data_IF_997048326652
#
_entry.id   IF_997048326652
#
_cell.length_a   1.000
_cell.length_b   1.000
_cell.length_c   1.000
_cell.angle_alpha   90.00
_cell.angle_beta   90.00
_cell.angle_gamma   90.00
#
_symmetry.space_group_name_H-M   'P 1'
#
loop_
_entity.id
_entity.type
_entity.pdbx_description
1 polymer ?
#
# COMPACT_ATOMS: atom_id res chain seq x y z
N UNK A 1 70.16 -2.90 44.51
CA UNK A 1 69.34 -4.34 43.65
C UNK A 1 67.46 -3.40 43.72
N UNK A 2 66.91 -3.55 42.27
CA UNK A 2 66.06 -2.58 41.99
C UNK A 2 65.11 -3.41 41.68
N UNK A 3 63.73 -3.40 43.13
CA UNK A 3 63.03 -4.39 42.77
C UNK A 3 61.53 -3.64 41.95
N UNK A 4 61.31 -4.38 41.19
CA UNK A 4 60.06 -3.86 40.03
C UNK A 4 58.91 -4.33 40.28
N UNK A 5 58.47 -2.77 40.14
CA UNK A 5 57.04 -2.98 39.66
C UNK A 5 55.70 -3.86 39.84
N UNK A 6 54.64 -3.58 40.54
CA UNK A 6 53.19 -4.38 40.47
C UNK A 6 52.49 -2.97 39.76
N UNK A 7 51.92 -3.70 38.63
CA UNK A 7 51.18 -2.45 37.73
C UNK A 7 49.92 -3.77 38.36
N UNK A 8 48.51 -3.39 38.72
CA UNK A 8 47.17 -3.39 39.11
C UNK A 8 46.24 -2.91 39.57
N UNK A 9 46.12 -2.60 38.16
CA UNK A 9 44.80 -1.24 38.15
C UNK A 9 43.63 -1.61 36.68
N UNK A 10 43.49 -2.68 36.33
CA UNK A 10 42.60 -3.38 35.34
C UNK A 10 40.99 -2.83 35.70
N UNK A 11 40.85 -1.64 35.42
CA UNK A 11 39.53 -1.36 35.46
C UNK A 11 39.26 -1.74 34.12
N UNK A 12 38.22 -2.76 34.38
CA UNK A 12 37.48 -3.75 33.23
C UNK A 12 36.46 -2.54 33.04
N UNK A 13 36.73 -1.62 31.88
CA UNK A 13 35.80 -1.23 31.24
C UNK A 13 34.67 -2.31 30.96
N UNK A 14 33.37 -2.02 31.90
CA UNK A 14 32.71 -3.18 30.78
C UNK A 14 32.13 -2.18 29.21
N UNK A 15 32.50 -2.92 28.80
CA UNK A 15 31.91 -2.29 27.29
C UNK A 15 30.48 -2.39 26.83
N UNK A 16 30.12 -1.31 27.50
CA UNK A 16 28.24 -0.99 27.20
C UNK A 16 28.06 -0.96 25.90
N UNK A 17 27.59 -2.17 25.19
CA UNK A 17 27.10 -2.37 23.62
C UNK A 17 26.34 -1.58 23.92
N UNK A 18 26.22 -0.55 23.61
CA UNK A 18 25.03 0.50 23.30
C UNK A 18 24.48 0.01 21.99
N UNK A 19 23.13 -0.40 22.48
CA UNK A 19 22.48 -1.11 21.27
C UNK A 19 22.37 0.09 20.51
N UNK A 20 22.17 -0.40 19.19
CA UNK A 20 21.95 1.03 18.14
C UNK A 20 20.55 1.33 17.89
N UNK A 21 19.54 2.37 18.04
CA UNK A 21 18.23 2.23 17.49
C UNK A 21 18.69 2.74 15.97
N UNK A 22 18.23 1.46 15.27
CA UNK A 22 17.97 2.57 13.81
C UNK A 22 16.54 3.38 13.47
N UNK A 23 16.81 4.30 12.51
CA UNK A 23 15.29 4.72 12.02
C UNK A 23 15.61 4.93 10.49
N UNK A 24 14.34 4.71 9.45
CA UNK A 24 14.04 4.61 7.93
C UNK A 24 13.13 5.14 8.27
N UNK A 25 13.47 6.09 7.13
CA UNK A 25 11.91 6.93 5.88
C UNK A 25 12.19 6.44 4.63
N UNK A 26 10.69 5.37 4.51
CA UNK A 26 11.01 5.47 3.00
C UNK A 26 9.25 5.24 2.34
N UNK A 27 9.22 5.08 1.35
CA UNK A 27 8.04 4.30 0.64
C UNK A 27 7.83 3.32 -0.09
N UNK A 28 6.24 2.88 -0.30
CA UNK A 28 6.15 0.97 -0.68
C UNK A 28 4.63 1.73 -1.77
N UNK A 29 5.07 1.49 -3.06
CA UNK A 29 4.24 1.67 -3.85
C UNK A 29 3.74 -0.21 -3.89
N UNK A 30 2.25 0.07 -3.44
CA UNK A 30 1.53 -1.41 -3.51
C UNK A 30 0.63 -1.85 -4.74
N UNK A 31 -0.35 -1.31 -5.70
CA UNK A 31 -0.57 -1.59 -6.54
C UNK A 31 -1.49 -0.05 -7.67
N UNK A 32 -1.46 -0.54 -8.37
CA UNK A 32 -1.93 1.06 -9.70
C UNK A 32 -3.59 1.22 -9.59
N UNK A 33 -4.03 2.55 -9.46
CA UNK A 33 -5.53 2.56 -9.50
C UNK A 33 -5.94 2.84 -7.92
N UNK A 34 -7.30 2.95 -8.18
CA UNK A 34 -7.73 2.81 -6.46
C UNK A 34 -8.38 1.82 -5.80
N UNK A 35 -7.69 2.16 -4.40
CA UNK A 35 -8.26 0.61 -4.07
C UNK A 35 -9.47 1.04 -2.58
N UNK A 36 -10.16 -0.23 -2.50
CA UNK A 36 -11.26 -0.44 -1.84
C UNK A 36 -11.36 -0.47 -0.43
N UNK A 37 -10.19 -1.12 0.36
CA UNK A 37 -10.37 -0.92 1.71
C UNK A 37 -8.50 -2.01 2.47
N UNK A 38 -7.94 -0.86 3.08
CA UNK A 38 -7.44 -1.37 3.92
C UNK A 38 -7.41 -2.85 4.53
N UNK A 39 -6.57 -3.83 5.32
CA UNK A 39 -7.64 -4.64 6.37
C UNK A 39 -6.41 -4.76 7.05
N UNK A 40 -5.02 -5.21 6.60
CA UNK A 40 -4.61 -5.63 7.59
C UNK A 40 -2.70 -5.11 7.55
N UNK A 41 -1.61 -4.80 8.39
CA UNK A 41 -0.35 -4.74 8.03
C UNK A 41 0.21 -5.45 8.45
N UNK A 42 1.32 -6.34 8.26
CA UNK A 42 2.36 -7.17 8.29
C UNK A 42 3.75 -6.57 8.72
N UNK A 43 4.34 -6.98 9.88
CA UNK A 43 5.92 -6.68 9.52
C UNK A 43 6.71 -7.89 10.08
N UNK A 44 7.26 -8.39 9.23
CA UNK A 44 8.09 -9.69 9.24
C UNK A 44 7.08 -11.11 9.37
N UNK A 45 5.77 -11.30 8.80
CA UNK A 45 5.02 -12.15 9.02
C UNK A 45 3.87 -11.86 10.28
N UNK A 46 4.34 -10.89 11.43
CA UNK A 46 3.82 -10.66 12.10
C UNK A 46 2.83 -9.16 11.99
N UNK A 47 1.05 -9.72 12.31
CA UNK A 47 0.45 -8.49 12.67
C UNK A 47 1.13 -7.96 13.04
N UNK A 48 1.30 -6.45 12.79
CA UNK A 48 1.65 -5.04 13.55
C UNK A 48 0.04 -3.59 13.64
N UNK A 49 -0.47 -4.14 12.73
CA UNK A 49 -2.13 -3.40 12.71
C UNK A 49 -3.14 -4.72 11.96
N UNK A 50 -4.33 -4.11 12.34
CA UNK A 50 -5.45 -5.32 11.94
C UNK A 50 -6.27 -4.24 11.89
N UNK A 51 -7.71 -3.79 11.24
CA UNK A 51 -8.59 -3.05 10.95
C UNK A 51 -9.24 -2.38 9.31
N UNK A 52 -10.31 -2.28 9.52
CA UNK A 52 -11.00 -2.20 8.13
C UNK A 52 -11.15 -0.85 7.65
N UNK A 53 -10.16 -0.33 7.00
CA UNK A 53 -10.46 1.24 6.70
C UNK A 53 -11.02 1.05 5.29
N UNK A 54 -11.97 1.92 4.93
CA UNK A 54 -12.76 1.98 3.47
C UNK A 54 -11.64 3.22 2.92
N UNK A 55 -12.26 3.32 1.76
CA UNK A 55 -11.76 4.10 0.87
C UNK A 55 -13.05 5.80 1.57
N UNK A 56 -13.89 5.42 1.08
CA UNK A 56 -14.31 6.40 1.98
C UNK A 56 -14.48 6.98 3.33
N UNK A 57 -13.75 6.44 4.43
CA UNK A 57 -13.05 7.02 5.44
C UNK A 57 -11.60 7.81 5.38
N UNK A 58 -11.45 7.68 4.08
CA UNK A 58 -10.31 8.43 3.73
C UNK A 58 -10.26 9.95 3.04
N UNK A 59 -9.74 10.74 3.72
CA UNK A 59 -9.66 12.29 2.83
C UNK A 59 -8.72 12.72 2.25
N UNK A 60 -9.14 13.22 1.39
CA UNK A 60 -8.07 13.33 -0.07
C UNK A 60 -7.34 12.13 -0.58
N UNK A 61 -7.92 11.51 -0.40
CA UNK A 61 -7.39 9.84 -1.01
C UNK A 61 -6.34 8.92 0.12
N UNK A 62 -6.26 9.35 1.47
CA UNK A 62 -5.63 9.15 2.22
C UNK A 62 -5.66 8.97 3.61
N UNK A 63 -5.32 8.06 4.45
CA UNK A 63 -5.82 7.77 5.93
C UNK A 63 -4.31 7.93 6.11
N UNK A 64 -4.33 7.97 7.45
CA UNK A 64 -2.87 7.97 8.74
C UNK A 64 -3.03 6.94 9.82
N UNK A 65 -2.39 5.72 9.93
CA UNK A 65 -2.00 4.84 10.44
C UNK A 65 -1.08 4.77 11.41
N UNK A 66 -1.17 4.61 12.72
CA UNK A 66 -0.19 4.28 13.91
C UNK A 66 0.41 3.18 13.97
N UNK A 67 1.42 2.44 13.76
CA UNK A 67 1.59 1.54 13.91
C UNK A 67 2.99 1.39 15.34
N UNK A 68 2.24 0.47 16.72
CA UNK A 68 3.10 1.00 17.97
C UNK A 68 4.74 0.14 17.53
N UNK A 69 4.81 -0.63 16.86
CA UNK A 69 6.02 -1.72 16.63
C UNK A 69 7.09 -1.28 15.84
N UNK A 70 6.80 0.22 15.12
CA UNK A 70 7.36 0.66 14.64
C UNK A 70 7.47 2.15 15.12
N UNK A 71 7.06 2.40 16.41
CA UNK A 71 6.71 3.93 16.94
C UNK A 71 6.39 5.45 15.80
N UNK A 72 5.72 4.69 14.74
CA UNK A 72 5.46 5.78 13.32
C UNK A 72 3.67 5.79 13.28
N UNK A 73 3.62 6.34 12.64
CA UNK A 73 2.45 7.24 11.49
C UNK A 73 2.33 7.17 10.51
N UNK A 74 2.14 6.00 9.37
CA UNK A 74 2.24 5.59 8.09
C UNK A 74 1.00 6.42 7.73
N UNK A 75 1.63 7.15 6.79
CA UNK A 75 0.55 7.57 5.40
C UNK A 75 0.33 6.85 5.06
N UNK A 76 -1.03 6.43 4.33
CA UNK A 76 -1.90 5.69 3.23
C UNK A 76 -2.29 5.88 2.39
N UNK A 77 -1.84 5.80 1.33
CA UNK A 77 -2.31 6.53 0.54
C UNK A 77 -3.38 5.35 -0.51
N UNK A 78 -4.78 6.00 -0.75
CA UNK A 78 -5.71 4.67 -1.40
C UNK A 78 -5.33 4.35 -2.93
N UNK A 79 -4.54 5.48 -4.05
CA UNK A 79 -4.50 5.62 -5.25
C UNK A 79 -5.85 6.10 -6.02
N UNK A 80 -6.40 6.77 -5.40
CA UNK A 80 -7.22 7.83 -5.98
C UNK A 80 -6.62 8.47 -6.77
N UNK A 81 -7.59 9.37 -8.00
CA UNK A 81 -6.81 10.74 -8.67
C UNK A 81 -6.88 11.92 -8.06
N UNK A 82 -7.51 12.18 -7.11
CA UNK A 82 -7.77 13.25 -6.26
C UNK A 82 -6.64 13.47 -4.91
N UNK A 83 -5.91 12.81 -4.95
CA UNK A 83 -4.74 12.74 -4.10
C UNK A 83 -3.82 13.44 -4.02
N UNK A 84 -3.46 14.32 -2.96
CA UNK A 84 -2.85 15.62 -2.51
C UNK A 84 -1.27 15.36 -2.11
N UNK A 85 -0.39 16.47 -2.49
CA UNK A 85 1.40 15.85 -2.43
C UNK A 85 1.13 15.65 -1.42
N UNK A 86 2.18 14.89 -0.60
CA UNK A 86 2.49 15.07 1.24
C UNK A 86 3.46 16.01 1.42
N UNK A 87 3.01 16.80 1.95
CA UNK A 87 3.87 17.93 2.52
C UNK A 87 5.12 17.42 3.67
N UNK A 88 4.43 16.55 4.41
CA UNK A 88 5.95 15.81 5.20
C UNK A 88 7.03 15.29 4.43
N UNK A 89 6.72 14.50 3.39
CA UNK A 89 7.75 14.16 2.16
C UNK A 89 9.26 15.46 2.30
N UNK A 90 8.56 16.97 2.02
CA UNK A 90 9.33 17.31 1.97
C UNK A 90 10.17 18.44 2.84
N UNK A 91 9.39 17.87 4.04
CA UNK A 91 10.19 18.66 5.32
C UNK A 91 11.64 17.14 5.24
N UNK A 92 11.47 15.91 5.18
CA UNK A 92 12.57 14.87 5.23
C UNK A 92 13.51 15.42 4.11
N UNK A 93 13.05 15.68 2.96
CA UNK A 93 14.27 15.75 1.64
C UNK A 93 14.43 17.19 2.07
N UNK A 94 14.11 18.23 2.45
CA UNK A 94 15.03 19.81 2.96
C UNK A 94 16.01 19.42 4.01
N UNK A 95 15.89 18.45 4.69
CA UNK A 95 16.69 18.07 5.72
C UNK A 95 17.88 17.30 5.14
N UNK A 96 18.51 17.01 4.32
CA UNK A 96 19.91 16.78 3.49
C UNK A 96 20.76 17.29 4.47
N UNK A 97 20.39 17.71 5.91
CA UNK A 97 21.43 17.72 7.03
C UNK A 97 21.81 16.57 7.53
N UNK A 98 22.55 16.00 6.41
CA UNK A 98 23.47 14.58 7.16
C UNK A 98 24.70 15.60 7.55
N UNK A 99 24.59 15.70 9.27
CA UNK A 99 25.87 16.36 9.69
C UNK A 99 25.94 17.91 9.38
N UNK A 100 25.51 18.50 10.64
CA UNK A 100 25.66 19.75 10.66
C UNK A 100 24.91 20.60 11.70
N UNK A 101 25.35 21.10 13.01
CA UNK A 101 25.14 21.60 13.98
C UNK A 101 23.69 22.35 13.93
N UNK A 102 23.29 22.80 15.60
CA UNK A 102 22.06 23.57 15.60
C UNK A 102 22.32 24.79 14.96
N UNK A 103 21.16 25.29 14.48
CA UNK A 103 20.94 26.77 13.66
C UNK A 103 21.13 26.79 12.49
N UNK A 104 20.55 26.09 11.56
CA UNK A 104 19.87 26.17 9.95
C UNK A 104 18.80 26.00 9.69
N UNK A 105 17.56 26.71 9.98
CA UNK A 105 16.61 26.70 9.55
C UNK A 105 16.11 27.04 8.12
N UNK A 106 16.47 25.57 7.33
CA UNK A 106 15.99 25.80 5.87
C UNK A 106 14.69 25.69 5.94
N UNK A 107 13.92 26.72 5.57
CA UNK A 107 12.32 26.56 5.52
C UNK A 107 12.23 25.29 4.80
N UNK A 108 10.92 24.92 5.35
CA UNK A 108 10.13 23.88 4.65
C UNK A 108 9.62 24.43 3.18
N UNK A 109 9.77 25.32 2.84
CA UNK A 109 9.14 26.59 1.59
C UNK A 109 10.16 25.95 0.37
N UNK A 110 11.52 25.15 0.47
CA UNK A 110 11.81 25.25 -0.98
C UNK A 110 11.45 23.99 -1.82
N UNK A 111 10.68 22.92 -0.87
CA UNK A 111 10.32 21.61 -1.04
C UNK A 111 8.44 21.63 -1.38
N UNK A 112 8.11 22.46 -0.02
CA UNK A 112 6.10 23.21 -0.06
C UNK A 112 6.28 23.40 -1.40
N UNK A 113 6.56 24.71 -2.21
CA UNK A 113 6.34 25.15 -3.15
C UNK A 113 7.51 24.58 -4.41
N UNK A 114 8.55 23.58 -4.82
CA UNK A 114 8.39 22.73 -6.13
C UNK A 114 6.83 21.56 -6.13
N UNK A 115 6.37 21.84 -6.60
CA UNK A 115 5.41 21.46 -7.41
C UNK A 115 5.83 20.03 -7.85
N UNK A 116 6.99 20.04 -8.42
CA UNK A 116 8.04 19.14 -9.48
C UNK A 116 8.18 18.34 -8.81
N UNK A 117 8.45 18.33 -7.05
CA UNK A 117 9.62 17.25 -6.89
C UNK A 117 8.01 16.48 -5.36
N UNK A 118 7.32 17.06 -5.08
CA UNK A 118 6.16 16.45 -4.23
C UNK A 118 4.96 16.63 -5.48
N UNK A 119 5.10 15.16 -6.00
CA UNK A 119 4.03 14.57 -6.73
C UNK A 119 3.38 13.79 -6.06
N UNK A 120 1.94 13.72 -6.35
CA UNK A 120 0.78 13.26 -5.49
C UNK A 120 0.21 11.71 -5.80
N UNK A 121 1.47 10.99 -6.65
CA UNK A 121 1.25 9.58 -7.13
C UNK A 121 0.12 9.47 -7.58
N UNK A 122 -0.91 10.34 -8.29
CA UNK A 122 -2.16 10.08 -8.14
C UNK A 122 -2.17 8.69 -9.47
N UNK A 123 -3.38 8.19 -9.01
CA UNK A 123 -3.72 6.43 -9.77
C UNK A 123 -2.64 5.26 -8.88
N UNK A 124 -1.64 5.84 -8.08
CA UNK A 124 -0.95 4.66 -7.74
C UNK A 124 -1.33 4.36 -6.12
N UNK A 125 -1.92 3.14 -5.59
CA UNK A 125 -1.80 2.93 -4.18
C UNK A 125 -0.89 2.76 -3.42
N UNK A 126 0.05 3.42 -2.62
CA UNK A 126 0.70 3.59 -1.67
C UNK A 126 1.07 3.86 -0.46
N UNK A 127 2.34 3.42 0.39
CA UNK A 127 2.10 3.60 1.92
C UNK A 127 3.39 4.40 1.74
N UNK A 128 3.35 5.93 2.85
CA UNK A 128 4.64 6.66 3.31
C UNK A 128 5.17 6.24 4.97
N UNK A 129 6.36 5.77 5.13
CA UNK A 129 6.51 5.51 6.08
C UNK A 129 7.71 6.24 7.06
N UNK A 130 7.61 7.42 7.63
CA UNK A 130 8.58 8.48 7.94
C UNK A 130 9.17 7.96 9.26
N UNK A 131 10.94 7.86 9.63
CA UNK A 131 11.02 7.66 10.57
C UNK A 131 10.66 6.38 11.20
N UNK A 132 10.54 5.55 11.08
CA UNK A 132 10.11 4.05 11.43
C UNK A 132 11.15 3.47 12.53
N UNK A 133 10.75 2.93 12.96
CA UNK A 133 11.76 2.53 13.88
C UNK A 133 12.00 0.93 13.39
N UNK A 134 13.28 0.68 13.01
CA UNK A 134 13.47 -0.67 12.03
C UNK A 134 13.83 -2.24 13.34
N UNK A 135 14.64 -1.56 14.29
CA UNK A 135 15.02 -2.68 15.31
C UNK A 135 16.50 -1.99 15.53
N UNK A 136 17.44 -3.32 16.05
CA UNK A 136 18.79 -2.66 16.27
C UNK A 136 19.49 -3.38 14.97
N UNK A 137 18.72 -4.08 14.13
CA UNK A 137 19.68 -4.11 12.93
C UNK A 137 19.28 -3.46 11.96
N UNK A 138 20.71 -3.02 11.38
CA UNK A 138 20.32 -2.05 9.93
C UNK A 138 19.56 -2.59 8.53
N UNK A 139 18.30 -3.16 8.73
CA UNK A 139 17.84 -3.55 7.81
C UNK A 139 16.40 -3.35 7.63
N UNK A 140 16.05 -2.97 6.77
CA UNK A 140 14.50 -2.67 6.68
C UNK A 140 13.45 -3.64 6.61
N UNK A 141 12.57 -3.81 7.58
CA UNK A 141 11.84 -4.69 7.98
C UNK A 141 11.36 -4.98 6.56
N UNK A 142 10.56 -6.78 6.49
CA UNK A 142 9.54 -6.83 4.90
C UNK A 142 8.24 -6.31 5.84
N UNK A 143 7.30 -4.86 5.08
CA UNK A 143 5.68 -4.77 5.10
C UNK A 143 5.16 -5.39 4.01
N UNK A 144 4.31 -6.14 4.86
CA UNK A 144 3.11 -6.29 3.91
C UNK A 144 1.79 -5.98 4.49
N UNK A 145 1.20 -5.58 3.04
CA UNK A 145 -0.32 -4.92 3.03
C UNK A 145 -1.72 -5.57 2.32
N UNK A 146 -2.39 -6.09 3.33
CA UNK A 146 -3.54 -7.03 3.06
C UNK A 146 -4.78 -5.91 2.29
N UNK A 147 -4.83 -5.87 1.22
CA UNK A 147 -6.04 -4.45 0.80
C UNK A 147 -6.95 -5.58 -0.55
N UNK A 148 -8.18 -4.75 -0.28
CA UNK A 148 -9.12 -4.99 -1.22
C UNK A 148 -9.26 -4.21 -2.34
N UNK A 149 -9.42 -4.61 -3.87
CA UNK A 149 -9.25 -3.78 -4.90
C UNK A 149 -10.67 -4.74 -5.52
N UNK A 150 -11.90 -3.69 -5.87
CA UNK A 150 -12.97 -4.46 -6.81
C UNK A 150 -12.60 -3.96 -7.91
N UNK A 151 -12.54 -4.64 -8.96
CA UNK A 151 -13.11 -3.84 -10.42
C UNK A 151 -14.88 -3.71 -9.98
N UNK A 152 -14.88 -2.68 -11.03
CA UNK A 152 -16.32 -2.14 -11.03
C UNK A 152 -16.90 -2.35 -12.51
N UNK A 153 -18.00 -3.04 -12.78
CA UNK A 153 -18.82 -3.08 -13.79
C UNK A 153 -19.77 -1.44 -14.19
N UNK A 154 -18.95 -0.48 -14.78
CA UNK A 154 -19.83 0.37 -15.53
C UNK A 154 -20.82 0.19 -16.69
N UNK A 155 -21.88 0.65 -16.75
CA UNK A 155 -22.82 0.98 -17.99
C UNK A 155 -23.07 1.50 -19.20
N UNK A 156 -22.83 1.50 -20.16
CA UNK A 156 -22.84 2.85 -21.05
C UNK A 156 -22.80 4.23 -20.54
N UNK A 157 -23.56 4.45 -19.62
CA UNK A 157 -23.86 6.13 -19.21
C UNK A 157 -23.33 6.08 -17.09
N UNK A 158 -21.89 5.31 -17.33
CA UNK A 158 -21.06 5.37 -16.57
C UNK A 158 -21.29 4.93 -15.03
N UNK A 159 -22.71 4.32 -15.25
CA UNK A 159 -23.15 4.17 -13.49
C UNK A 159 -22.75 2.58 -13.03
N UNK A 160 -22.47 2.67 -11.93
CA UNK A 160 -21.98 1.48 -11.47
C UNK A 160 -22.88 0.56 -11.22
N UNK A 161 -23.03 -0.81 -11.28
CA UNK A 161 -23.82 -1.65 -10.97
C UNK A 161 -23.50 -2.32 -9.90
N UNK A 162 -24.59 -2.82 -9.23
CA UNK A 162 -24.17 -3.09 -7.54
C UNK A 162 -24.31 -4.63 -7.53
N UNK A 163 -23.41 -5.64 -6.73
CA UNK A 163 -24.08 -6.86 -6.68
C UNK A 163 -21.85 -7.00 -6.79
N UNK A 164 -21.02 -6.04 -6.78
CA UNK A 164 -19.22 -6.21 -6.50
C UNK A 164 -19.18 -7.72 -5.55
N UNK A 165 -19.71 -7.30 -4.43
CA UNK A 165 -19.05 -8.29 -3.40
C UNK A 165 -19.95 -9.60 -3.33
N UNK A 166 -19.32 -10.51 -3.52
CA UNK A 166 -19.78 -11.51 -2.82
C UNK A 166 -19.43 -12.23 -1.49
N UNK A 167 -18.04 -11.61 -0.65
CA UNK A 167 -17.74 -11.54 0.76
C UNK A 167 -16.79 -10.59 1.24
N UNK A 168 -16.46 -10.72 2.43
CA UNK A 168 -15.19 -9.81 2.75
C UNK A 168 -13.89 -9.37 1.74
N UNK A 169 -13.36 -11.07 1.11
CA UNK A 169 -12.50 -10.95 0.43
C UNK A 169 -12.65 -11.34 -1.21
N UNK A 170 -13.90 -12.12 -1.54
CA UNK A 170 -14.15 -12.25 -2.52
C UNK A 170 -15.24 -11.44 -3.44
N UNK A 171 -14.60 -10.92 -4.52
CA UNK A 171 -15.21 -10.11 -5.35
C UNK A 171 -15.85 -11.18 -6.47
N UNK A 172 -16.76 -10.53 -7.30
CA UNK A 172 -17.86 -11.03 -7.98
C UNK A 172 -16.91 -11.30 -9.70
N UNK A 173 -17.08 -12.10 -10.40
CA UNK A 173 -16.34 -13.07 -11.45
C UNK A 173 -16.95 -12.14 -12.49
N UNK A 174 -18.12 -11.83 -12.55
CA UNK A 174 -18.71 -10.87 -13.69
C UNK A 174 -18.04 -9.52 -13.72
N UNK A 175 -17.65 -8.92 -12.08
CA UNK A 175 -16.99 -7.85 -12.28
C UNK A 175 -15.62 -8.17 -12.31
N UNK A 176 -14.58 -8.69 -12.40
CA UNK A 176 -13.43 -9.63 -12.91
C UNK A 176 -13.52 -9.69 -14.58
N UNK A 177 -14.38 -10.32 -15.15
CA UNK A 177 -14.33 -10.37 -16.51
C UNK A 177 -14.44 -9.18 -17.42
N UNK A 178 -15.48 -8.06 -16.56
CA UNK A 178 -15.93 -6.76 -17.19
C UNK A 178 -14.60 -6.52 -17.17
N UNK A 179 -13.78 -5.93 -16.20
CA UNK A 179 -12.22 -5.50 -15.95
C UNK A 179 -11.26 -5.89 -16.77
N UNK A 180 -10.84 -7.33 -17.29
CA UNK A 180 -10.31 -8.08 -18.07
C UNK A 180 -10.67 -7.27 -20.04
N UNK A 181 -11.72 -7.23 -19.63
CA UNK A 181 -12.41 -6.92 -21.42
C UNK A 181 -11.92 -5.47 -21.11
N UNK A 182 -12.39 -4.74 -20.72
CA UNK A 182 -12.65 -3.19 -20.82
C UNK A 182 -10.87 -2.66 -20.45
N UNK A 183 -10.48 -3.02 -19.37
CA UNK A 183 -9.02 -2.07 -18.87
C UNK A 183 -7.96 -2.62 -19.57
N UNK A 184 -7.88 -4.08 -19.53
CA UNK A 184 -6.53 -5.21 -19.29
C UNK A 184 -7.02 -5.57 -21.44
N UNK A 185 -7.74 -5.37 -21.81
CA UNK A 185 -7.80 -5.83 -23.15
C UNK A 185 -8.10 -4.57 -24.36
N UNK A 186 -8.93 -3.47 -23.88
CA UNK A 186 -9.19 -2.39 -24.61
C UNK A 186 -10.40 -2.20 -25.16
N UNK A 187 -11.22 -3.00 -24.89
CA UNK A 187 -12.55 -3.13 -25.54
C UNK A 187 -13.38 -2.27 -25.47
N UNK A 188 -14.16 -1.24 -26.46
CA UNK A 188 -14.67 -0.45 -26.05
C UNK A 188 -16.12 -1.09 -25.10
N UNK A 189 -16.60 -0.14 -24.25
CA UNK A 189 -17.94 -0.51 -23.79
C UNK A 189 -19.20 -0.49 -24.45
N UNK A 190 -19.04 -0.28 -25.64
CA UNK A 190 -20.43 -0.32 -26.70
C UNK A 190 -20.40 -1.86 -26.87
N UNK A 191 -19.33 -2.60 -27.07
CA UNK A 191 -19.14 -3.95 -27.35
C UNK A 191 -19.59 -4.66 -25.71
N UNK A 192 -19.54 -4.38 -24.98
CA UNK A 192 -19.93 -5.29 -23.94
C UNK A 192 -21.66 -4.61 -23.36
N UNK A 193 -22.35 -5.79 -23.40
CA UNK A 193 -24.02 -5.64 -22.96
C UNK A 193 -23.65 -5.46 -21.21
N UNK A 194 -23.97 -4.42 -20.46
CA UNK A 194 -24.06 -3.82 -19.15
C UNK A 194 -24.90 -5.19 -18.63
N UNK A 195 -25.99 -4.84 -19.31
CA UNK A 195 -27.60 -6.00 -18.64
C UNK A 195 -26.91 -6.81 -18.96
N UNK A 196 -26.52 -8.07 -19.75
CA UNK A 196 -26.08 -9.08 -19.41
C UNK A 196 -25.02 -9.51 -17.90
N UNK A 197 -24.00 -8.80 -18.10
CA UNK A 197 -23.17 -8.62 -17.40
C UNK A 197 -23.94 -8.17 -16.11
N UNK A 198 -24.86 -7.43 -15.50
CA UNK A 198 -25.41 -7.08 -14.46
C UNK A 198 -26.37 -8.18 -13.97
N UNK A 199 -27.02 -8.95 -15.10
CA UNK A 199 -27.72 -10.25 -14.64
C UNK A 199 -26.90 -11.28 -14.26
N UNK A 200 -25.75 -11.98 -14.87
CA UNK A 200 -24.97 -13.21 -14.65
C UNK A 200 -24.31 -12.69 -12.99
N UNK A 201 -23.65 -11.36 -13.11
CA UNK A 201 -23.18 -10.81 -11.36
C UNK A 201 -24.98 -11.16 -10.37
N UNK A 202 -25.75 -10.96 -10.66
CA UNK A 202 -26.86 -10.97 -9.37
C UNK A 202 -26.32 -12.50 -9.67
N UNK A 203 -26.94 -13.26 -10.31
CA UNK A 203 -26.86 -14.89 -10.02
C UNK A 203 -25.55 -15.39 -9.17
N UNK A 204 -24.32 -15.18 -9.61
CA UNK A 204 -23.43 -15.56 -9.10
C UNK A 204 -23.24 -14.79 -7.74
N UNK A 205 -23.80 -13.58 -6.98
CA UNK A 205 -23.89 -13.44 -5.66
C UNK A 205 -24.77 -14.20 -5.41
N UNK A 206 -26.07 -14.37 -5.38
CA UNK A 206 -26.94 -15.19 -5.14
C UNK A 206 -26.32 -16.99 -4.76
N UNK A 207 -25.31 -17.47 -5.00
CA UNK A 207 -24.80 -18.14 -5.57
C UNK A 207 -23.63 -18.30 -4.39
N UNK A 208 -23.41 -17.17 -4.12
CA UNK A 208 -22.01 -17.05 -3.60
C UNK A 208 -20.99 -17.48 -3.99
N UNK A 209 -21.02 -17.24 -5.44
CA UNK A 209 -19.51 -17.54 -6.35
C UNK A 209 -18.50 -16.36 -6.04
N UNK A 210 -17.65 -16.25 -5.44
CA UNK A 210 -16.88 -15.40 -5.27
C UNK A 210 -15.13 -15.52 -5.94
N UNK A 211 -14.52 -14.43 -6.16
CA UNK A 211 -13.00 -15.37 -6.56
C UNK A 211 -12.49 -14.25 -5.62
N UNK A 212 -11.24 -14.58 -5.89
CA UNK A 212 -9.64 -13.52 -5.19
C UNK A 212 -8.62 -13.98 -6.17
N UNK A 213 -8.50 -12.99 -6.82
CA UNK A 213 -6.85 -12.77 -8.06
C UNK A 213 -6.76 -11.93 -7.84
N UNK A 214 -5.20 -11.74 -8.55
CA UNK A 214 -4.42 -10.38 -8.60
C UNK A 214 -3.99 -10.56 -9.88
N UNK A 215 -4.41 -8.89 -10.48
CA UNK A 215 -4.22 -8.62 -12.43
C UNK A 215 -2.79 -7.85 -12.10
N UNK A 216 -1.77 -8.93 -13.12
CA UNK A 216 -0.76 -8.38 -13.74
C UNK A 216 -0.52 -7.91 -15.03
N UNK A 217 -0.33 -7.00 -15.32
CA UNK A 217 -0.21 -6.11 -16.41
C UNK A 217 0.45 -6.85 -17.53
N UNK A 218 1.43 -7.78 -16.88
CA UNK A 218 2.43 -8.25 -17.71
C UNK A 218 1.63 -9.39 -18.35
N UNK A 219 0.89 -9.69 -18.03
CA UNK A 219 0.35 -11.32 -17.99
C UNK A 219 -0.75 -11.12 -19.12
N UNK A 220 -0.92 -11.68 -20.03
CA UNK A 220 -1.93 -11.58 -21.41
C UNK A 220 -3.29 -11.45 -20.32
N UNK A 221 -4.61 -10.55 -21.33
CA UNK A 221 -5.71 -10.54 -20.55
C UNK A 221 -6.42 -11.72 -20.78
N UNK A 222 -6.41 -12.58 -21.72
CA UNK A 222 -6.66 -13.78 -22.16
C UNK A 222 -7.03 -15.21 -21.33
N UNK A 223 -5.65 -15.19 -20.74
CA UNK A 223 -5.13 -15.66 -19.29
C UNK A 223 -6.02 -15.58 -18.33
N UNK A 224 -6.77 -14.48 -18.02
CA UNK A 224 -7.77 -13.88 -16.71
C UNK A 224 -8.59 -14.37 -17.26
N UNK A 225 -8.89 -14.16 -18.27
CA UNK A 225 -10.52 -14.37 -18.85
C UNK A 225 -10.85 -15.92 -18.87
N UNK A 226 -9.89 -16.78 -19.06
CA UNK A 226 -9.63 -18.28 -19.35
C UNK A 226 -10.26 -18.78 -17.51
N UNK A 227 -8.75 -18.39 -17.07
CA UNK A 227 -8.90 -18.26 -15.47
C UNK A 227 -10.09 -18.34 -15.13
N UNK A 228 -11.16 -16.88 -14.98
CA UNK A 228 -12.49 -16.51 -14.19
C UNK A 228 -13.49 -17.53 -15.04
N UNK A 229 -13.12 -18.01 -16.15
CA UNK A 229 -14.45 -18.50 -16.78
C UNK A 229 -13.89 -19.95 -16.32
N UNK A 230 -12.85 -20.87 -16.30
CA UNK A 230 -13.18 -21.81 -15.35
C UNK A 230 -13.51 -22.19 -14.35
N UNK A 231 -12.72 -21.15 -13.54
CA UNK A 231 -13.67 -20.93 -12.02
C UNK A 231 -15.05 -20.85 -11.45
N UNK A 232 -15.74 -20.18 -12.89
CA UNK A 232 -17.32 -20.10 -13.23
C UNK A 232 -17.62 -21.26 -13.28
N UNK A 233 -17.11 -22.24 -14.30
CA UNK A 233 -17.61 -23.44 -15.41
C UNK A 233 -17.15 -24.60 -14.93
N UNK A 234 -16.23 -24.89 -14.04
CA UNK A 234 -15.58 -26.08 -13.50
C UNK A 234 -16.54 -26.63 -11.91
N UNK A 235 -17.41 -26.40 -12.33
CA UNK A 235 -18.69 -26.98 -11.08
C UNK A 235 -19.91 -28.19 -12.60
N UNK A 236 -19.36 -28.99 -12.31
CA UNK A 236 -20.35 -30.32 -12.31
C UNK A 236 -20.32 -30.92 -11.19
#
# INVERSE_FOLDING_TARGET
>A
EQEVGGKGGGSQSQSVVTGYKYYLSWAIGICLGPIDTLYTIYRNDEVVWDGAINLADATNGKYSVYIAAMEVTIEFFFGTNDQVPLTALCRNLAAGNMGGGAGSSVGSGACDNDANLNVPYRNLCWAYIPDAYIGDYNRPPTLKFVVKKRPTITNKDAVEIDNKDIGPFDYNPAHALWYVQEVMAGLPKSFLDGVSFAAVAAALKCEKRGLSICFDKHQPALTYAEAINAHVDMID
#
